data_IF_056685965147
#
_entry.id   IF_056685965147
#
_cell.length_a   1.000
_cell.length_b   1.000
_cell.length_c   1.000
_cell.angle_alpha   90.00
_cell.angle_beta   90.00
_cell.angle_gamma   90.00
#
_symmetry.space_group_name_H-M   'P 1'
#
loop_
_entity.id
_entity.type
_entity.pdbx_description
1 polymer ?
#
# COMPACT_ATOMS: atom_id res chain seq x y z
N UNK A 1 -63.61 -19.82 -22.74
CA UNK A 1 -64.30 -18.68 -22.05
C UNK A 1 -62.76 -17.85 -21.43
N UNK A 2 -62.54 -16.56 -21.97
CA UNK A 2 -61.50 -16.25 -21.43
C UNK A 2 -61.29 -14.78 -20.40
N UNK A 3 -60.52 -15.24 -19.45
CA UNK A 3 -60.05 -14.03 -18.31
C UNK A 3 -58.85 -13.74 -18.39
N UNK A 4 -59.05 -12.10 -18.62
CA UNK A 4 -57.82 -10.99 -18.72
C UNK A 4 -58.01 -9.91 -18.14
N UNK A 5 -58.69 -9.83 -16.57
CA UNK A 5 -58.91 -8.62 -15.94
C UNK A 5 -57.17 -8.07 -15.75
N UNK A 6 -57.31 -6.71 -17.05
CA UNK A 6 -55.95 -6.04 -16.64
C UNK A 6 -56.64 -4.64 -15.49
N UNK A 7 -56.12 -4.36 -14.15
CA UNK A 7 -55.77 -3.87 -13.45
C UNK A 7 -55.66 -2.60 -13.90
N UNK A 8 -56.30 -1.27 -14.07
CA UNK A 8 -55.89 -0.20 -14.29
C UNK A 8 -55.42 0.40 -13.01
N UNK A 9 -54.13 0.91 -12.63
CA UNK A 9 -54.01 1.40 -11.82
C UNK A 9 -53.75 2.57 -12.38
N UNK A 10 -54.16 4.05 -11.23
CA UNK A 10 -54.46 5.23 -11.06
C UNK A 10 -53.00 6.01 -10.97
N UNK A 11 -52.85 7.31 -11.92
CA UNK A 11 -51.82 7.40 -11.71
C UNK A 11 -51.61 8.70 -10.55
N UNK A 12 -52.14 8.55 -9.03
CA UNK A 12 -52.65 9.23 -8.41
C UNK A 12 -51.64 7.88 -7.14
N UNK A 13 -52.01 6.75 -7.34
CA UNK A 13 -51.29 5.72 -6.62
C UNK A 13 -49.59 5.08 -7.22
N UNK A 14 -49.09 6.02 -8.35
CA UNK A 14 -48.02 5.47 -8.85
C UNK A 14 -47.49 5.68 -7.96
N UNK A 15 -47.13 7.46 -7.88
CA UNK A 15 -46.13 7.83 -6.71
C UNK A 15 -45.99 7.33 -5.23
N UNK A 16 -46.96 7.37 -4.45
CA UNK A 16 -46.67 6.50 -3.30
C UNK A 16 -45.88 5.41 -3.45
N UNK A 17 -46.56 4.46 -4.44
CA UNK A 17 -45.69 2.92 -4.60
C UNK A 17 -44.54 2.73 -4.87
N UNK A 18 -44.18 3.65 -6.02
CA UNK A 18 -42.80 4.14 -5.74
C UNK A 18 -41.88 4.33 -5.06
N UNK A 19 -42.17 5.78 -4.09
CA UNK A 19 -41.32 5.29 -2.53
C UNK A 19 -41.56 4.04 -2.06
N UNK A 20 -42.75 3.48 -1.62
CA UNK A 20 -42.44 2.17 -0.58
C UNK A 20 -41.83 1.33 -1.37
N UNK A 21 -41.20 1.25 -2.98
CA UNK A 21 -40.19 0.11 -3.22
C UNK A 21 -39.16 0.81 -3.29
N UNK A 22 -38.94 1.97 -3.25
CA UNK A 22 -37.31 2.45 -2.62
C UNK A 22 -37.05 2.31 -1.39
N UNK A 23 -38.21 2.93 -0.55
CA UNK A 23 -37.94 2.16 0.92
C UNK A 23 -37.59 1.10 0.98
N UNK A 24 -38.37 0.04 0.41
CA UNK A 24 -38.63 -1.14 0.85
C UNK A 24 -36.91 -2.06 -0.22
N UNK A 25 -36.73 -1.49 -1.26
CA UNK A 25 -34.87 -1.67 -1.68
C UNK A 25 -33.84 -1.41 -0.49
N UNK A 26 -34.17 0.04 0.18
CA UNK A 26 -33.22 0.72 1.25
C UNK A 26 -33.40 -0.01 2.29
N UNK A 27 -34.38 -0.61 3.01
CA UNK A 27 -34.51 -1.47 3.86
C UNK A 27 -34.01 -2.71 3.97
N UNK A 28 -34.41 -3.46 2.24
CA UNK A 28 -33.74 -4.61 2.24
C UNK A 28 -31.93 -4.78 1.98
N UNK A 29 -31.53 -3.53 1.37
CA UNK A 29 -29.89 -3.12 1.45
C UNK A 29 -29.51 -2.86 2.82
N UNK A 30 -30.29 -2.22 3.60
CA UNK A 30 -29.68 -1.35 5.08
C UNK A 30 -29.72 -3.28 5.79
N UNK A 31 -30.50 -3.88 5.51
CA UNK A 31 -30.51 -5.70 6.27
C UNK A 31 -29.57 -6.46 5.76
N UNK A 32 -29.55 -6.21 4.56
CA UNK A 32 -28.46 -7.15 3.97
C UNK A 32 -26.90 -6.95 4.20
N UNK A 33 -27.05 -5.22 4.16
CA UNK A 33 -25.52 -5.10 5.04
C UNK A 33 -25.40 -4.91 6.83
N UNK A 34 -26.39 -5.03 7.37
CA UNK A 34 -26.40 -5.48 9.05
C UNK A 34 -26.45 -6.73 9.18
N UNK A 35 -27.13 -7.39 7.93
CA UNK A 35 -27.58 -9.53 8.60
C UNK A 35 -26.60 -10.20 7.89
N UNK A 36 -25.03 -9.86 7.56
CA UNK A 36 -24.66 -11.05 6.94
C UNK A 36 -24.07 -11.27 8.23
N UNK A 37 -23.64 -12.99 8.71
CA UNK A 37 -23.26 -13.50 10.01
C UNK A 37 -21.78 -13.06 9.26
N UNK A 38 -20.97 -12.72 10.21
CA UNK A 38 -19.40 -12.32 10.30
C UNK A 38 -19.08 -13.63 9.23
N UNK A 39 -18.77 -13.20 7.85
CA UNK A 39 -18.01 -14.00 6.86
C UNK A 39 -17.32 -14.62 7.61
N UNK A 40 -17.19 -15.89 7.59
CA UNK A 40 -15.90 -16.81 8.11
C UNK A 40 -14.49 -16.31 7.24
N UNK A 41 -13.68 -15.18 7.55
CA UNK A 41 -12.43 -14.73 6.88
C UNK A 41 -11.74 -16.37 7.12
N UNK A 42 -12.17 -16.90 5.68
CA UNK A 42 -11.07 -18.28 5.15
C UNK A 42 -10.15 -17.03 5.18
N UNK A 43 -9.03 -16.96 6.26
CA UNK A 43 -7.57 -16.87 6.91
C UNK A 43 -7.06 -16.94 5.15
N UNK A 44 -6.87 -16.32 4.13
CA UNK A 44 -5.85 -16.11 3.38
C UNK A 44 -4.81 -16.39 3.91
N UNK A 45 -4.41 -17.45 4.31
CA UNK A 45 -3.10 -17.79 4.82
C UNK A 45 -2.09 -16.21 4.95
N UNK A 46 -1.53 -15.77 6.15
CA UNK A 46 -0.29 -14.80 5.63
C UNK A 46 0.81 -15.20 4.54
N UNK A 47 1.57 -15.08 3.79
CA UNK A 47 2.20 -15.39 3.35
C UNK A 47 3.50 -15.36 4.02
N UNK A 48 3.63 -16.16 5.62
CA UNK A 48 4.33 -16.06 6.39
C UNK A 48 5.47 -16.10 5.93
N UNK A 49 6.34 -14.79 6.12
CA UNK A 49 7.88 -14.57 5.80
C UNK A 49 8.38 -15.71 6.29
N UNK A 50 9.20 -16.40 5.67
CA UNK A 50 10.35 -17.25 5.91
C UNK A 50 11.26 -15.87 6.27
N UNK A 51 11.57 -15.85 8.15
CA UNK A 51 12.38 -14.92 8.46
C UNK A 51 13.30 -15.40 7.86
N UNK A 52 14.28 -14.54 6.66
CA UNK A 52 15.50 -14.73 6.27
C UNK A 52 16.48 -14.74 7.37
N UNK A 53 16.81 -15.93 8.61
CA UNK A 53 17.99 -16.10 9.39
C UNK A 53 18.91 -15.14 8.64
N UNK A 54 19.78 -14.15 8.15
CA UNK A 54 20.57 -13.66 7.61
C UNK A 54 22.08 -14.17 8.46
N UNK A 55 22.68 -14.98 9.29
CA UNK A 55 23.63 -15.75 10.05
C UNK A 55 23.86 -16.96 8.97
N UNK A 56 23.14 -17.08 7.91
CA UNK A 56 23.64 -18.18 6.65
C UNK A 56 22.62 -18.31 5.56
N UNK A 57 22.71 -17.02 5.22
CA UNK A 57 22.79 -17.11 3.39
C UNK A 57 23.82 -17.31 2.58
N UNK A 58 23.59 -18.46 1.73
CA UNK A 58 24.83 -18.29 0.89
C UNK A 58 24.52 -17.51 -0.46
N UNK A 59 25.56 -17.18 -0.81
CA UNK A 59 26.00 -16.53 -1.79
C UNK A 59 24.79 -16.62 -3.01
N UNK A 60 23.68 -17.77 -3.30
CA UNK A 60 22.68 -17.41 -4.40
C UNK A 60 21.95 -16.61 -3.79
N UNK A 61 21.42 -17.12 -2.22
CA UNK A 61 20.10 -16.37 -1.63
C UNK A 61 20.60 -14.57 -1.58
N UNK A 62 21.68 -14.34 -1.76
CA UNK A 62 22.21 -12.79 -1.78
C UNK A 62 21.94 -12.47 -2.97
N UNK A 63 22.86 -13.29 -4.38
CA UNK A 63 21.97 -12.47 -5.63
C UNK A 63 21.22 -12.72 -6.11
N UNK A 64 19.55 -13.80 -5.17
CA UNK A 64 18.55 -13.26 -5.69
C UNK A 64 18.15 -12.44 -4.67
N UNK A 65 18.58 -12.08 -3.54
CA UNK A 65 17.96 -10.74 -2.90
C UNK A 65 18.21 -9.73 -3.96
N UNK A 66 19.39 -9.23 -4.45
CA UNK A 66 19.85 -8.21 -5.32
C UNK A 66 19.54 -8.38 -6.50
N UNK A 67 18.41 -8.93 -7.07
CA UNK A 67 17.47 -9.02 -7.92
C UNK A 67 16.38 -8.01 -7.50
N UNK A 68 16.15 -7.79 -6.69
CA UNK A 68 15.10 -7.30 -5.91
C UNK A 68 15.54 -5.66 -6.42
N UNK A 69 16.31 -5.38 -6.50
CA UNK A 69 16.71 -3.97 -6.79
C UNK A 69 16.45 -3.81 -8.53
N UNK A 70 16.88 -4.74 -9.27
CA UNK A 70 16.30 -4.58 -10.69
C UNK A 70 14.81 -4.40 -10.98
N UNK A 71 14.06 -4.88 -10.32
CA UNK A 71 12.57 -4.51 -10.28
C UNK A 71 11.97 -3.30 -10.43
N UNK A 72 11.32 -3.24 -11.68
CA UNK A 72 11.00 -1.45 -12.36
C UNK A 72 10.73 -0.56 -11.01
N UNK A 73 9.63 -1.07 -9.87
CA UNK A 73 8.77 -0.02 -9.27
C UNK A 73 9.97 -0.04 -8.09
N UNK A 74 10.56 -0.97 -7.50
CA UNK A 74 12.00 -0.55 -6.74
C UNK A 74 12.91 0.51 -7.66
N UNK A 75 13.37 0.50 -9.10
CA UNK A 75 13.64 1.20 -9.50
C UNK A 75 13.04 2.83 -9.50
N UNK A 76 12.03 2.77 -9.38
CA UNK A 76 10.94 3.79 -9.73
C UNK A 76 11.31 5.20 -8.44
N UNK A 77 11.11 4.31 -7.61
CA UNK A 77 10.99 4.26 -5.95
C UNK A 77 12.59 5.30 -5.80
N UNK A 78 13.27 5.21 -6.13
CA UNK A 78 14.66 5.29 -6.08
C UNK A 78 14.40 6.72 -6.84
N UNK A 79 14.46 6.79 -8.01
CA UNK A 79 13.72 7.79 -9.00
C UNK A 79 13.11 9.10 -8.70
N UNK A 80 11.87 8.04 -8.07
CA UNK A 80 10.75 9.36 -7.19
C UNK A 80 11.72 9.98 -6.28
N UNK A 81 12.40 9.48 -4.56
CA UNK A 81 13.21 9.93 -4.23
C UNK A 81 14.33 10.87 -4.80
N UNK A 82 14.67 10.82 -5.71
CA UNK A 82 15.86 11.68 -6.37
C UNK A 82 15.24 12.97 -6.54
N UNK A 83 13.83 12.82 -7.56
CA UNK A 83 13.09 13.65 -8.17
C UNK A 83 12.41 14.62 -6.96
N UNK A 84 12.22 14.04 -5.98
CA UNK A 84 12.26 14.69 -4.97
C UNK A 84 13.15 15.71 -4.29
N UNK A 85 14.33 14.97 -4.32
CA UNK A 85 15.33 15.69 -3.93
C UNK A 85 15.85 17.00 -4.41
N UNK A 86 15.95 16.60 -5.80
CA UNK A 86 16.22 17.89 -6.93
C UNK A 86 15.49 18.96 -6.88
N UNK A 87 13.78 18.57 -6.55
CA UNK A 87 13.12 19.58 -6.67
C UNK A 87 12.51 19.63 -7.98
N UNK A 88 12.71 18.88 -8.84
CA UNK A 88 12.04 18.58 -10.48
C UNK A 88 11.33 16.80 -10.18
N UNK A 89 10.41 17.34 -11.12
CA UNK A 89 9.42 16.10 -11.29
C UNK A 89 8.74 15.98 -12.70
N UNK A 90 9.67 16.80 -13.38
CA UNK A 90 8.78 16.73 -14.86
C UNK A 90 8.76 15.88 -15.65
N UNK A 91 9.53 14.36 -15.13
CA UNK A 91 9.55 12.73 -15.37
C UNK A 91 9.18 11.88 -15.00
N UNK A 92 8.79 12.55 -13.80
CA UNK A 92 8.50 11.75 -12.41
C UNK A 92 6.79 11.75 -11.67
N UNK A 93 6.24 10.79 -11.59
CA UNK A 93 5.19 11.01 -11.11
C UNK A 93 5.04 10.92 -10.01
N UNK A 94 4.67 11.39 -9.17
CA UNK A 94 4.55 11.97 -7.62
C UNK A 94 3.38 12.52 -7.52
N UNK A 95 2.34 11.87 -6.13
CA UNK A 95 1.27 12.13 -6.41
C UNK A 95 1.34 12.99 -5.01
N UNK A 96 0.57 14.59 -5.39
CA UNK A 96 0.50 15.21 -3.40
C UNK A 96 0.30 14.49 -2.37
N UNK A 97 -0.23 13.19 -2.54
CA UNK A 97 -0.60 12.61 -1.01
C UNK A 97 0.61 11.80 -1.10
N UNK A 98 1.49 11.69 -1.65
CA UNK A 98 2.88 10.99 -1.51
C UNK A 98 3.56 12.05 -0.72
N UNK A 99 3.45 13.53 -1.30
CA UNK A 99 4.58 14.80 -0.54
C UNK A 99 4.00 15.49 0.53
N UNK A 100 2.80 15.68 0.55
CA UNK A 100 2.24 16.09 1.79
C UNK A 100 2.19 15.57 3.22
N UNK A 101 3.19 16.56 4.37
CA UNK A 101 2.79 16.20 5.15
C UNK A 101 1.64 15.80 5.99
N UNK A 102 1.05 14.52 6.29
CA UNK A 102 0.20 14.44 7.40
C UNK A 102 0.16 13.49 8.74
N UNK A 103 -0.57 13.66 9.63
CA UNK A 103 -0.20 12.87 10.91
C UNK A 103 -1.74 12.48 10.98
N UNK A 104 -1.87 11.29 10.93
CA UNK A 104 -3.41 10.68 11.20
C UNK A 104 -3.44 8.85 12.19
N UNK A 105 -4.04 8.88 12.82
CA UNK A 105 -4.13 7.23 13.65
C UNK A 105 -2.41 6.90 14.05
N UNK A 106 -1.42 7.37 14.26
CA UNK A 106 -0.25 6.67 14.31
C UNK A 106 0.70 6.45 12.97
N UNK A 107 0.42 7.61 11.96
CA UNK A 107 1.06 7.39 10.62
C UNK A 107 1.37 8.42 10.27
N UNK A 108 2.53 8.78 10.63
CA UNK A 108 3.11 9.79 9.84
C UNK A 108 3.53 9.64 7.69
N UNK A 109 2.51 10.65 7.55
CA UNK A 109 2.58 10.25 5.75
C UNK A 109 3.08 11.27 5.18
N UNK A 110 3.71 11.55 4.22
CA UNK A 110 4.27 12.55 3.08
C UNK A 110 5.71 12.74 3.77
N UNK A 111 6.61 12.86 2.09
CA UNK A 111 7.94 12.95 2.42
C UNK A 111 8.67 14.58 3.08
N UNK A 112 7.29 14.92 3.11
CA UNK A 112 7.77 16.42 3.93
C UNK A 112 7.92 16.58 5.43
N UNK A 113 7.17 15.02 5.70
CA UNK A 113 7.02 14.76 7.16
C UNK A 113 8.52 14.83 7.58
N UNK A 114 9.77 13.85 7.02
CA UNK A 114 10.64 13.68 7.49
C UNK A 114 11.76 14.12 6.79
N UNK A 115 13.14 14.12 7.59
CA UNK A 115 14.51 15.01 7.25
C UNK A 115 15.16 14.38 5.78
N UNK A 116 15.52 15.00 4.52
CA UNK A 116 15.86 14.50 3.66
C UNK A 116 16.97 13.58 3.31
N UNK A 117 17.55 13.83 4.80
CA UNK A 117 18.74 12.92 4.95
C UNK A 117 18.33 11.76 4.86
N UNK A 118 17.08 11.01 4.90
CA UNK A 118 17.06 9.89 4.81
C UNK A 118 16.73 9.15 3.14
N UNK A 119 16.08 10.43 2.13
CA UNK A 119 15.98 10.09 1.34
C UNK A 119 17.14 9.89 0.14
N UNK A 120 18.62 10.76 0.86
CA UNK A 120 19.60 10.84 0.34
C UNK A 120 20.24 9.67 0.51
N UNK A 121 20.31 8.81 1.50
CA UNK A 121 20.66 7.49 2.08
C UNK A 121 20.16 6.78 0.65
N UNK A 122 21.01 5.37 0.25
CA UNK A 122 20.46 4.34 0.10
C UNK A 122 19.82 3.50 1.19
N UNK A 123 18.51 2.58 -0.09
CA UNK A 123 17.46 1.69 0.99
C UNK A 123 17.81 0.25 1.08
N UNK A 124 17.16 -0.63 2.01
CA UNK A 124 17.07 -1.61 1.38
C UNK A 124 15.84 -2.30 1.49
N UNK A 125 15.52 -3.10 0.79
CA UNK A 125 13.97 -3.41 0.86
C UNK A 125 13.48 -4.44 1.62
N UNK A 126 13.22 -4.71 2.37
CA UNK A 126 12.30 -5.31 3.50
C UNK A 126 11.79 -5.86 3.00
N UNK A 127 9.94 -5.42 2.04
CA UNK A 127 9.14 -6.48 2.04
C UNK A 127 8.52 -5.49 0.62
N UNK A 128 8.32 -6.59 -0.18
CA UNK A 128 7.56 -5.86 -1.15
C UNK A 128 5.95 -6.64 -1.59
N UNK A 129 4.94 -6.06 -1.36
CA UNK A 129 3.43 -6.89 -1.54
C UNK A 129 2.62 -5.85 -2.37
N UNK A 130 1.44 -7.13 -3.20
CA UNK A 130 0.55 -6.18 -3.89
C UNK A 130 -0.23 -5.29 -3.14
N UNK A 131 -0.32 -4.16 -3.32
CA UNK A 131 -1.49 -3.37 -2.84
C UNK A 131 -2.82 -3.56 -3.23
N UNK A 132 -3.89 -3.55 -2.37
CA UNK A 132 -5.43 -3.16 -2.86
C UNK A 132 -5.66 -2.72 -3.84
N UNK A 133 -5.50 -1.50 -3.60
CA UNK A 133 -5.60 -0.74 -4.86
C UNK A 133 -5.17 -0.67 -6.50
N UNK A 134 -4.29 -1.54 -6.28
CA UNK A 134 -3.43 -1.50 -7.15
C UNK A 134 -1.72 -1.02 -7.09
N UNK A 135 -0.74 -1.71 -7.89
CA UNK A 135 0.81 -1.20 -7.58
C UNK A 135 1.01 -2.54 -6.63
N UNK A 136 2.29 -1.72 -5.92
CA UNK A 136 3.09 -2.43 -5.01
C UNK A 136 3.16 -1.67 -3.80
N UNK A 137 3.14 -2.22 -2.42
CA UNK A 137 3.15 -1.72 -0.88
C UNK A 137 4.81 -2.44 -0.77
N UNK A 138 6.09 -1.34 -0.62
CA UNK A 138 7.30 -1.78 -0.84
C UNK A 138 7.30 -1.04 0.46
N UNK A 139 8.28 -2.10 1.32
CA UNK A 139 8.83 -1.38 2.64
C UNK A 139 10.17 -1.44 2.47
N UNK A 140 10.71 -0.39 3.09
CA UNK A 140 12.30 0.22 3.23
C UNK A 140 12.67 0.56 4.29
N UNK A 141 14.05 0.26 4.48
CA UNK A 141 14.85 0.60 5.54
C UNK A 141 16.37 1.54 4.87
N UNK A 142 16.11 3.06 5.58
CA UNK A 142 17.77 3.87 5.09
C UNK A 142 18.47 3.36 5.82
N UNK A 143 19.87 3.03 5.20
CA UNK A 143 21.33 2.43 5.37
C UNK A 143 21.74 3.65 6.37
N UNK A 144 21.53 4.75 6.28
CA UNK A 144 22.44 5.38 6.83
C UNK A 144 21.44 5.72 8.34
N UNK A 145 20.58 5.86 8.34
CA UNK A 145 19.51 6.01 9.65
C UNK A 145 18.73 4.95 9.45
N UNK A 146 18.77 3.65 10.00
CA UNK A 146 18.18 2.55 10.02
C UNK A 146 17.10 2.59 11.38
N UNK A 147 16.89 3.78 11.35
CA UNK A 147 15.86 3.89 12.51
C UNK A 147 14.44 3.40 12.75
N UNK A 148 13.60 3.47 11.90
CA UNK A 148 12.36 3.20 10.88
C UNK A 148 12.34 2.20 9.98
N UNK A 149 10.81 1.76 9.78
CA UNK A 149 10.79 1.07 8.86
C UNK A 149 9.54 2.34 7.91
N UNK A 150 9.91 2.43 6.42
CA UNK A 150 9.10 3.36 5.44
C UNK A 150 8.13 2.85 4.23
N UNK A 151 7.08 2.65 4.21
CA UNK A 151 6.41 2.17 3.43
C UNK A 151 5.83 3.21 2.26
N UNK A 152 5.93 2.41 1.01
CA UNK A 152 5.88 3.71 -0.36
C UNK A 152 4.73 2.65 -0.93
N UNK A 153 3.67 3.33 -1.48
CA UNK A 153 3.20 2.90 -2.32
C UNK A 153 3.28 3.40 -3.68
N UNK A 154 4.12 2.61 -4.63
CA UNK A 154 4.28 2.82 -6.71
C UNK A 154 2.89 2.29 -6.90
N UNK A 155 2.02 2.89 -7.67
CA UNK A 155 1.15 2.29 -8.55
C UNK A 155 1.62 2.26 -10.30
N UNK A 156 1.60 0.97 -10.67
CA UNK A 156 1.19 1.16 -11.75
C UNK A 156 0.20 1.76 -12.95
N UNK A 157 0.47 2.29 -13.45
CA UNK A 157 -0.19 2.91 -14.27
C UNK A 157 -1.15 2.30 -15.60
N UNK A 158 -1.56 2.77 -16.14
CA UNK A 158 -2.55 1.97 -17.96
C UNK A 158 -1.41 1.92 -18.96
N UNK A 159 -0.89 3.05 -18.96
CA UNK A 159 0.21 2.63 -19.45
C UNK A 159 1.94 2.28 -19.34
N UNK A 160 1.39 1.58 -18.39
CA UNK A 160 3.08 0.90 -17.65
C UNK A 160 4.25 1.99 -17.20
N UNK A 161 3.44 2.84 -17.03
CA UNK A 161 4.20 3.72 -16.02
C UNK A 161 3.68 3.91 -15.08
N UNK A 162 4.67 4.84 -13.88
CA UNK A 162 4.92 4.64 -12.37
C UNK A 162 4.05 5.21 -11.88
N UNK A 163 3.82 5.92 -11.16
CA UNK A 163 3.48 6.93 -9.65
C UNK A 163 3.79 6.41 -8.26
N UNK A 164 4.15 7.33 -8.00
CA UNK A 164 4.69 7.47 -6.30
C UNK A 164 3.22 7.69 -5.06
N UNK A 165 2.37 7.13 -5.10
CA UNK A 165 1.26 7.49 -4.40
C UNK A 165 1.06 7.54 -2.88
N UNK A 166 2.08 7.00 -2.25
CA UNK A 166 2.36 7.36 -0.65
C UNK A 166 3.61 6.96 -0.52
N UNK A 167 3.56 7.37 0.84
CA UNK A 167 5.15 7.58 1.49
C UNK A 167 4.56 7.76 3.20
N UNK A 168 4.63 6.95 3.51
CA UNK A 168 4.10 6.56 4.99
C UNK A 168 5.32 6.08 5.98
N UNK A 169 5.13 6.32 7.32
CA UNK A 169 5.84 5.40 8.44
C UNK A 169 5.31 5.56 9.62
N UNK A 170 5.40 4.26 10.33
CA UNK A 170 4.82 4.53 11.55
C UNK A 170 5.30 5.56 12.55
N UNK A 171 4.28 6.28 13.28
CA UNK A 171 5.24 7.10 14.49
C UNK A 171 6.36 6.76 15.69
N UNK A 172 5.31 5.62 15.87
CA UNK A 172 6.33 4.42 16.92
C UNK A 172 6.62 2.95 16.47
N UNK A 173 7.35 2.87 16.64
CA UNK A 173 8.13 1.66 16.41
C UNK A 173 8.66 0.51 17.89
N UNK A 174 8.18 -0.03 17.81
CA UNK A 174 8.75 -0.85 19.71
C UNK A 174 10.32 -1.30 18.97
N UNK A 175 11.30 -0.36 19.76
CA UNK A 175 12.50 -1.14 20.26
C UNK A 175 13.05 -2.62 19.51
N UNK A 176 12.32 -3.38 20.43
CA UNK A 176 12.68 -4.26 20.20
C UNK A 176 12.78 -5.14 19.12
N UNK A 177 11.55 -4.54 17.93
CA UNK A 177 11.20 -5.15 17.33
C UNK A 177 11.93 -4.85 16.33
N UNK A 178 12.18 -3.34 16.08
CA UNK A 178 13.72 -2.76 15.38
C UNK A 178 14.60 -2.83 15.39
N UNK A 179 15.28 -4.03 16.41
CA UNK A 179 16.36 -3.88 16.84
C UNK A 179 16.53 -5.85 16.23
N UNK A 180 15.22 -6.23 15.83
CA UNK A 180 14.95 -7.79 15.26
C UNK A 180 15.40 -7.65 13.87
N UNK A 181 14.35 -6.83 13.36
CA UNK A 181 14.51 -6.15 11.99
C UNK A 181 15.84 -5.65 11.53
N UNK A 182 16.46 -4.94 12.56
CA UNK A 182 18.01 -4.65 12.19
C UNK A 182 18.76 -5.57 11.84
N UNK A 183 19.09 -6.98 12.68
CA UNK A 183 19.50 -7.60 12.52
C UNK A 183 19.24 -8.76 11.88
N UNK A 184 18.14 -9.17 11.16
CA UNK A 184 17.69 -9.80 10.47
C UNK A 184 18.16 -8.99 8.96
N UNK A 185 18.21 -7.80 8.84
CA UNK A 185 18.82 -7.39 7.71
C UNK A 185 20.17 -6.77 7.43
N UNK A 186 20.57 -6.59 8.68
CA UNK A 186 22.39 -6.60 8.73
C UNK A 186 23.47 -6.33 7.72
N UNK A 187 23.32 -7.45 6.83
CA UNK A 187 24.29 -7.67 5.92
C UNK A 187 24.02 -7.00 4.80
N UNK A 188 22.53 -6.59 4.58
CA UNK A 188 22.00 -5.59 3.50
C UNK A 188 22.32 -4.12 3.90
N UNK A 189 22.18 -3.68 5.13
CA UNK A 189 22.02 -2.44 5.80
C UNK A 189 23.42 -2.26 5.78
N UNK A 190 24.84 -2.68 5.50
CA UNK A 190 26.73 -2.94 5.43
C UNK A 190 26.68 -2.80 4.61
N UNK A 191 25.92 -3.98 3.59
CA UNK A 191 26.31 -3.66 1.90
C UNK A 191 26.22 -2.16 1.31
N UNK A 192 26.94 -1.33 1.08
CA UNK A 192 26.63 0.09 0.20
C UNK A 192 27.09 -0.25 -1.35
N UNK A 193 27.25 -1.57 -2.20
CA UNK A 193 27.33 -1.77 -3.31
C UNK A 193 26.21 -1.57 -3.87
N UNK A 194 25.27 -2.72 -3.64
CA UNK A 194 24.35 -2.78 -4.17
C UNK A 194 22.90 -2.18 -3.90
N UNK A 195 22.98 -2.07 -2.72
CA UNK A 195 21.32 -0.81 -2.49
C UNK A 195 21.12 0.19 -3.02
N UNK A 196 20.24 0.97 -3.52
CA UNK A 196 19.68 1.81 -4.22
C UNK A 196 19.34 3.00 -3.20
#
# INVERSE_FOLDING_TARGET
MNWKSKIKLSPKLYLPLVIFLIIAIAAVGYSRINSTPPSSITEKTPIELKEIKTSDLNQKELEEYYQVYKKPYVQYLRKALNAYLANDSSDISISIAAVKEDRREGIITGLDAFDKSYYKSKFVVVTINDNIGGGKDIQIMFQDKPDRIFYAWVYELADGTYELRGFNSKEYFDPETMKEVSEAYKQFLLDKEHAL
#
